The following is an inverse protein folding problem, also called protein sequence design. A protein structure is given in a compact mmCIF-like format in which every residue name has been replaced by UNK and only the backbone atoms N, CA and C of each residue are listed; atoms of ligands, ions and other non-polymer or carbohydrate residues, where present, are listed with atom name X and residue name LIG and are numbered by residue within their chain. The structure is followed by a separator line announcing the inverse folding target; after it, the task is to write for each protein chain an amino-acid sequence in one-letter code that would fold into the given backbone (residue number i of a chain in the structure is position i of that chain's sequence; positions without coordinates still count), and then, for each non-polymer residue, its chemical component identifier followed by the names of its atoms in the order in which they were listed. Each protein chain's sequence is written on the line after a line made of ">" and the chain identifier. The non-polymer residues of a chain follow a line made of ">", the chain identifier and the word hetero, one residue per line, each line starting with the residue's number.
data_IF_672654705152
#
_entry.id   IF_672654705152
#
_cell.length_a   1.000
_cell.length_b   1.000
_cell.length_c   1.000
_cell.angle_alpha   90.00
_cell.angle_beta   90.00
_cell.angle_gamma   90.00
#
_symmetry.space_group_name_H-M   'P 1'
#
loop_
_entity.id
_entity.type
_entity.pdbx_description
1 polymer ?
#
# COMPACT_ATOMS: atom_id res chain seq x y z
N UNK A 1 -23.48 -13.40 3.86
CA UNK A 1 -22.54 -14.70 4.24
C UNK A 1 -23.51 -15.01 5.58
N UNK A 2 -24.14 -16.30 5.59
CA UNK A 2 -24.76 -16.64 6.82
C UNK A 2 -23.91 -17.35 8.15
N UNK A 3 -24.57 -17.11 8.95
CA UNK A 3 -23.78 -17.35 10.70
C UNK A 3 -24.95 -17.74 10.95
N UNK A 4 -24.31 -18.90 11.97
CA UNK A 4 -24.96 -19.18 13.58
C UNK A 4 -24.58 -18.74 14.74
N UNK A 5 -25.52 -18.55 15.27
CA UNK A 5 -25.60 -17.71 17.20
C UNK A 5 -24.55 -18.65 17.79
N UNK A 6 -23.72 -18.06 18.36
CA UNK A 6 -22.83 -18.50 19.33
C UNK A 6 -21.74 -19.33 18.53
N UNK A 7 -21.70 -19.27 16.99
CA UNK A 7 -20.59 -19.85 16.33
C UNK A 7 -19.32 -18.78 15.96
N UNK A 8 -17.79 -19.11 15.67
CA UNK A 8 -17.11 -18.60 15.65
C UNK A 8 -16.22 -18.62 14.05
N UNK A 9 -16.53 -17.67 13.05
CA UNK A 9 -15.40 -17.75 11.77
C UNK A 9 -14.46 -17.18 11.37
N UNK A 10 -13.80 -17.86 10.90
CA UNK A 10 -12.75 -17.10 10.18
C UNK A 10 -12.72 -16.35 8.82
N UNK A 11 -12.56 -15.26 9.08
CA UNK A 11 -12.81 -13.97 7.57
C UNK A 11 -11.05 -14.54 7.32
N UNK A 12 -10.86 -14.42 5.98
CA UNK A 12 -9.95 -14.16 4.92
C UNK A 12 -10.28 -13.09 3.92
N UNK A 13 -9.61 -11.93 4.53
CA UNK A 13 -9.99 -10.62 3.54
C UNK A 13 -8.47 -10.27 2.91
N UNK A 14 -8.59 -10.04 1.73
CA UNK A 14 -7.58 -9.63 0.80
C UNK A 14 -8.01 -8.39 0.35
N UNK A 15 -7.05 -7.40 0.51
CA UNK A 15 -6.76 -5.87 -0.44
C UNK A 15 -6.20 -6.29 -1.81
N UNK A 16 -7.22 -6.53 -2.92
CA UNK A 16 -7.18 -6.23 -3.96
C UNK A 16 -7.33 -5.17 -5.04
N UNK A 17 -7.41 -4.10 -4.15
CA UNK A 17 -7.89 -2.49 -4.82
C UNK A 17 -6.22 -2.58 -5.02
N UNK A 18 -6.12 -1.45 -5.97
CA UNK A 18 -5.40 -1.04 -6.93
C UNK A 18 -4.49 0.24 -5.76
N UNK A 19 -5.39 1.64 -5.35
CA UNK A 19 -4.52 2.55 -4.62
C UNK A 19 -4.99 2.85 -3.28
N UNK A 20 -5.92 2.29 -2.88
CA UNK A 20 -6.67 2.62 -1.41
C UNK A 20 -5.94 1.91 -0.63
N UNK A 21 -5.18 1.85 1.05
CA UNK A 21 -5.96 1.26 1.72
C UNK A 21 -7.19 1.39 2.69
N UNK A 22 -7.85 0.48 3.13
CA UNK A 22 -9.17 0.56 3.51
C UNK A 22 -9.20 -0.13 4.67
N UNK A 23 -10.04 0.96 5.51
CA UNK A 23 -11.17 0.71 6.81
C UNK A 23 -11.74 -0.61 6.44
N UNK A 24 -12.06 -1.15 7.55
CA UNK A 24 -13.02 -2.58 7.57
C UNK A 24 -13.44 -3.07 8.29
N UNK A 25 -15.24 -3.11 8.77
CA UNK A 25 -15.55 -3.24 9.70
C UNK A 25 -17.07 -3.79 9.85
N UNK A 26 -17.48 -4.59 10.68
CA UNK A 26 -18.56 -5.33 10.78
C UNK A 26 -19.16 -4.89 11.70
N UNK A 27 -20.78 -4.38 11.51
CA UNK A 27 -21.92 -3.67 12.34
C UNK A 27 -21.61 -4.64 13.72
N UNK A 28 -22.12 -3.65 14.88
CA UNK A 28 -22.13 -4.61 16.15
C UNK A 28 -20.89 -6.47 16.50
N UNK A 29 -20.04 -6.21 15.72
CA UNK A 29 -19.22 -7.37 15.76
C UNK A 29 -17.88 -7.22 16.15
N UNK A 30 -16.87 -7.69 16.84
CA UNK A 30 -15.73 -7.43 17.30
C UNK A 30 -14.48 -8.14 16.25
N UNK A 31 -13.38 -7.74 15.65
CA UNK A 31 -12.46 -8.52 15.09
C UNK A 31 -11.93 -9.09 16.13
N UNK A 32 -11.13 -10.20 16.13
CA UNK A 32 -9.72 -10.66 16.31
C UNK A 32 -8.83 -11.12 15.23
N UNK A 33 -7.97 -10.17 15.46
CA UNK A 33 -6.89 -10.50 14.27
C UNK A 33 -6.14 -11.34 14.75
N UNK A 34 -5.56 -12.46 13.98
CA UNK A 34 -5.21 -13.92 14.42
C UNK A 34 -3.83 -13.53 13.31
N UNK A 35 -3.82 -13.56 12.15
CA UNK A 35 -2.91 -13.58 10.84
C UNK A 35 -3.01 -12.67 10.16
N UNK A 36 -1.53 -12.12 9.26
CA UNK A 36 -1.76 -11.31 8.32
C UNK A 36 -0.66 -12.02 7.07
N UNK A 37 -0.59 -12.13 6.04
CA UNK A 37 0.63 -12.07 5.05
C UNK A 37 1.08 -13.35 5.42
N UNK A 38 0.05 -14.73 5.47
CA UNK A 38 0.25 -16.26 5.68
C UNK A 38 1.41 -15.98 7.34
N UNK A 39 1.28 -15.12 8.25
CA UNK A 39 1.76 -15.84 9.43
C UNK A 39 0.89 -15.15 10.36
N UNK A 40 1.25 -16.08 11.26
CA UNK A 40 0.56 -15.49 12.65
C UNK A 40 0.91 -14.50 13.40
N UNK A 41 0.08 -13.68 13.59
CA UNK A 41 -0.03 -12.12 14.79
C UNK A 41 -0.11 -13.30 16.13
N UNK A 42 0.07 -12.39 16.96
CA UNK A 42 -0.25 -12.26 18.73
C UNK A 42 -1.86 -12.04 18.19
N UNK A 43 -2.59 -12.47 18.56
CA UNK A 43 -4.23 -12.00 18.62
C UNK A 43 -4.24 -10.70 18.89
N UNK A 44 -5.01 -9.99 18.38
CA UNK A 44 -5.75 -8.67 19.50
C UNK A 44 -7.11 -8.47 18.64
N UNK A 45 -8.10 -7.91 19.72
CA UNK A 45 -9.23 -7.70 19.30
C UNK A 45 -9.26 -6.22 18.49
N UNK A 46 -9.77 -5.91 18.06
CA UNK A 46 -10.30 -4.60 17.23
C UNK A 46 -11.75 -4.26 16.76
N UNK A 47 -12.39 -3.15 16.68
CA UNK A 47 -13.96 -2.94 16.45
C UNK A 47 -13.69 -2.88 14.45
N UNK A 48 -12.75 -2.37 13.86
CA UNK A 48 -12.03 -2.04 12.51
C UNK A 48 -10.58 -2.72 12.15
N UNK A 49 -10.23 -3.10 11.31
CA UNK A 49 -9.09 -3.09 10.76
C UNK A 49 -8.74 -2.30 9.79
N UNK A 50 -7.30 -2.33 9.37
CA UNK A 50 -6.64 -1.10 8.64
C UNK A 50 -5.97 -2.15 7.43
N UNK A 51 -6.42 -2.28 6.40
CA UNK A 51 -5.57 -2.99 5.19
C UNK A 51 -5.07 -2.38 4.05
N UNK A 52 -3.68 -2.59 3.82
CA UNK A 52 -3.13 -1.36 2.13
C UNK A 52 -3.49 -2.76 1.25
N UNK A 53 -3.53 -2.35 -0.41
CA UNK A 53 -3.40 -2.89 -1.21
C UNK A 53 -2.18 -4.42 -1.26
N UNK A 54 -2.50 -5.42 -1.39
CA UNK A 54 -1.60 -6.81 -1.54
C UNK A 54 -1.71 -7.49 -0.15
N UNK A 55 -2.07 -6.94 0.98
CA UNK A 55 -2.00 -7.43 2.45
C UNK A 55 -3.13 -8.69 2.27
N UNK A 56 -2.87 -9.93 3.49
CA UNK A 56 -3.73 -10.17 3.64
C UNK A 56 -4.26 -10.34 5.40
N UNK A 57 -5.29 -10.18 4.97
CA UNK A 57 -5.73 -10.36 6.84
C UNK A 57 -6.75 -11.61 7.60
N UNK A 58 -6.41 -12.41 8.17
CA UNK A 58 -6.97 -13.64 9.01
C UNK A 58 -7.36 -12.72 10.14
N UNK A 59 -9.09 -12.96 10.11
CA UNK A 59 -9.62 -12.27 11.29
C UNK A 59 -11.08 -13.77 12.07
N UNK A 60 -10.94 -13.18 13.25
CA UNK A 60 -11.64 -13.98 14.08
C UNK A 60 -13.07 -13.38 14.30
N UNK A 61 -14.05 -13.76 13.87
CA UNK A 61 -15.67 -13.10 14.09
C UNK A 61 -16.41 -13.96 14.90
N UNK A 62 -17.13 -13.48 15.91
CA UNK A 62 -18.08 -14.69 16.91
C UNK A 62 -19.05 -14.08 16.83
N UNK A 63 -19.99 -14.54 16.10
CA UNK A 63 -21.41 -14.56 15.87
C UNK A 63 -22.27 -14.12 17.07
N UNK A 64 -22.18 -13.33 18.20
CA UNK A 64 -22.65 -13.22 19.69
C UNK A 64 -23.77 -12.67 19.53
N UNK A 65 -24.19 -11.84 18.30
CA UNK A 65 -25.83 -10.82 18.53
C UNK A 65 -26.85 -11.09 18.24
N UNK A 66 -27.73 -10.95 18.63
CA UNK A 66 -28.97 -10.87 18.64
C UNK A 66 -28.99 -11.58 17.01
N UNK A 67 -29.86 -12.40 16.85
CA UNK A 67 -30.56 -12.76 15.19
C UNK A 67 -30.98 -11.91 14.86
N UNK A 68 -30.24 -10.96 13.70
CA UNK A 68 -30.21 -9.93 12.69
C UNK A 68 -29.85 -10.38 11.44
N UNK A 69 -29.75 -9.24 10.39
CA UNK A 69 -28.59 -9.32 8.91
C UNK A 69 -27.85 -7.49 9.54
N UNK A 70 -26.22 -7.93 9.66
CA UNK A 70 -25.45 -7.08 9.76
C UNK A 70 -24.37 -6.55 8.95
N UNK A 71 -24.56 -5.28 8.78
CA UNK A 71 -23.38 -4.48 7.28
C UNK A 71 -22.32 -5.06 7.79
N UNK A 72 -21.20 -5.74 6.65
CA UNK A 72 -19.90 -5.29 6.70
C UNK A 72 -19.23 -4.35 5.75
N UNK A 73 -19.13 -3.55 6.39
CA UNK A 73 -18.60 -2.26 5.28
C UNK A 73 -17.11 -1.92 5.31
N UNK A 74 -16.79 -1.79 4.06
CA UNK A 74 -15.04 -1.11 3.79
C UNK A 74 -15.18 0.62 3.26
N UNK A 75 -14.36 1.41 3.60
CA UNK A 75 -14.59 2.68 2.84
C UNK A 75 -12.52 2.90 2.50
N UNK A 76 -12.43 3.71 1.79
CA UNK A 76 -10.71 4.53 1.89
C UNK A 76 -10.66 4.79 2.98
N UNK A 77 -9.15 5.11 3.13
CA UNK A 77 -8.09 5.68 3.96
C UNK A 77 -7.36 6.66 2.89
N UNK A 78 -7.67 7.84 2.96
CA UNK A 78 -6.77 9.23 2.24
C UNK A 78 -6.37 10.42 3.19
N UNK A 79 -4.84 10.38 3.20
CA UNK A 79 -4.70 11.55 3.81
C UNK A 79 -3.74 12.50 2.72
N UNK A 80 -3.88 11.98 1.67
CA UNK A 80 -3.14 12.80 0.29
C UNK A 80 -4.06 14.17 -0.16
N UNK A 81 -3.43 14.92 0.12
CA UNK A 81 -4.07 16.49 -0.36
C UNK A 81 -3.85 17.18 -1.69
N UNK A 82 -5.13 16.71 -2.35
CA UNK A 82 -5.55 17.71 -3.56
C UNK A 82 -4.91 16.21 -4.49
N UNK A 83 -4.90 15.15 -4.23
CA UNK A 83 -5.05 14.12 -4.66
C UNK A 83 -6.62 13.61 -4.69
N UNK A 84 -7.25 12.89 -5.87
CA UNK A 84 -8.66 12.63 -5.34
C UNK A 84 -8.50 10.94 -5.01
N UNK A 85 -9.37 10.26 -4.72
CA UNK A 85 -9.96 9.37 -4.48
C UNK A 85 -11.12 8.74 -4.36
N UNK A 86 -11.64 7.62 -4.13
CA UNK A 86 -13.13 6.58 -4.61
C UNK A 86 -13.66 6.97 -3.11
N UNK A 87 -14.24 7.97 -2.30
CA UNK A 87 -14.96 7.84 -1.25
C UNK A 87 -16.27 7.14 -0.94
N UNK A 88 -16.54 6.07 -2.04
CA UNK A 88 -17.49 5.31 -1.58
C UNK A 88 -17.12 4.30 -0.88
N UNK A 89 -18.65 3.85 -0.33
CA UNK A 89 -18.15 2.86 1.07
C UNK A 89 -19.10 1.38 0.25
N UNK A 90 -18.10 0.49 0.06
CA UNK A 90 -18.83 -1.15 -0.27
C UNK A 90 -18.99 -1.42 1.39
N UNK A 91 -20.41 -2.53 0.52
CA UNK A 91 -20.98 -3.19 1.76
C UNK A 91 -21.12 -4.47 1.25
N UNK A 92 -21.19 -5.25 2.42
CA UNK A 92 -21.71 -6.83 2.28
C UNK A 92 -22.55 -7.39 3.12
N UNK A 93 -23.84 -8.20 3.40
CA UNK A 93 -24.44 -8.26 4.80
C UNK A 93 -23.85 -9.87 5.28
N UNK A 94 -23.68 -9.91 6.51
CA UNK A 94 -23.77 -11.23 7.86
C UNK A 94 -25.13 -11.25 8.06
N UNK A 95 -25.70 -12.27 7.57
CA UNK A 95 -27.00 -12.28 7.94
C UNK A 95 -27.24 -14.26 8.90
N UNK A 96 -27.55 -13.90 10.10
CA UNK A 96 -28.00 -14.85 10.97
C UNK A 96 -28.92 -15.47 10.51
N UNK A 97 -28.84 -17.23 10.36
CA UNK A 97 -29.70 -18.06 9.93
C UNK A 97 -31.13 -18.09 10.81
N UNK A 98 -30.96 -17.70 12.00
CA UNK A 98 -32.44 -17.18 12.57
C UNK A 98 -32.88 -16.16 12.40
N UNK A 99 -32.45 -15.19 11.66
CA UNK A 99 -33.11 -13.95 11.44
C UNK A 99 -34.13 -13.91 10.85
N UNK A 100 -35.29 -12.85 11.23
CA UNK A 100 -36.07 -12.56 10.38
C UNK A 100 -35.87 -11.96 9.33
N UNK A 101 -36.79 -11.87 8.19
CA UNK A 101 -36.41 -11.51 7.03
C UNK A 101 -36.38 -10.26 6.65
N UNK A 102 -36.39 -8.95 8.05
CA UNK A 102 -36.44 -7.28 7.62
C UNK A 102 -35.87 -6.93 8.71
N UNK A 103 -34.93 -7.77 9.70
CA UNK A 103 -34.30 -7.09 10.58
C UNK A 103 -32.75 -6.92 9.91
N UNK A 104 -32.41 -5.62 9.61
CA UNK A 104 -31.24 -4.83 9.22
C UNK A 104 -30.23 -3.86 10.40
N UNK A 105 -29.26 -4.15 10.36
CA UNK A 105 -28.23 -3.24 11.48
C UNK A 105 -28.59 -1.86 10.94
N UNK A 106 -27.91 -1.13 11.49
CA UNK A 106 -27.10 0.42 10.86
C UNK A 106 -25.80 -0.21 10.45
N UNK A 107 -25.57 1.13 9.47
CA UNK A 107 -23.88 0.91 9.29
C UNK A 107 -23.06 0.70 10.15
N UNK A 108 -21.69 -0.07 10.06
CA UNK A 108 -20.74 0.08 11.49
C UNK A 108 -20.32 1.17 11.16
N UNK A 109 -19.59 1.79 12.43
CA UNK A 109 -18.59 2.86 12.65
C UNK A 109 -17.47 2.88 11.53
N UNK A 110 -16.86 3.32 10.59
CA UNK A 110 -15.59 3.18 10.12
C UNK A 110 -15.10 4.80 10.52
N UNK A 111 -13.96 4.57 10.84
CA UNK A 111 -12.84 5.86 11.09
C UNK A 111 -13.62 6.97 9.55
N UNK A 112 -13.54 8.45 9.82
CA UNK A 112 -12.90 8.70 8.76
C UNK A 112 -12.06 8.71 7.36
N UNK A 113 -12.00 8.96 6.67
CA UNK A 113 -11.44 8.41 5.44
C UNK A 113 -9.49 9.59 5.44
N UNK A 114 -9.55 10.30 6.83
CA UNK A 114 -8.58 11.11 6.81
C UNK A 114 -7.75 10.80 8.32
N UNK A 115 -8.27 9.98 8.70
CA UNK A 115 -7.71 9.40 10.41
C UNK A 115 -6.45 8.35 10.46
N UNK A 116 -5.70 9.27 9.96
CA UNK A 116 -4.30 8.85 10.30
C UNK A 116 -3.62 8.25 11.55
N UNK A 117 -4.38 8.69 12.30
CA UNK A 117 -4.28 8.17 13.73
C UNK A 117 -5.13 6.65 13.92
N UNK A 118 -6.12 6.85 13.33
CA UNK A 118 -7.04 5.16 13.35
C UNK A 118 -6.00 4.70 12.57
N UNK A 119 -5.88 4.51 11.50
CA UNK A 119 -4.52 3.73 10.51
C UNK A 119 -3.07 3.36 11.39
N UNK A 120 -2.43 4.13 12.22
CA UNK A 120 -1.61 4.37 12.72
C UNK A 120 -1.47 3.01 13.90
N UNK A 121 -2.75 3.54 14.46
CA UNK A 121 -2.81 2.91 15.67
C UNK A 121 -3.47 1.10 15.72
N UNK A 122 -4.31 1.35 14.72
CA UNK A 122 -3.96 0.09 14.30
C UNK A 122 -2.94 -0.94 13.58
N UNK A 123 -1.99 -0.46 12.95
CA UNK A 123 -1.24 -0.89 12.24
C UNK A 123 0.41 -1.25 13.31
N UNK A 124 0.42 -0.21 14.33
CA UNK A 124 1.38 -0.27 16.12
C UNK A 124 0.48 -1.56 16.59
N UNK A 125 -0.32 -2.91 16.18
CA UNK A 125 -0.77 -3.37 17.19
C UNK A 125 -0.40 -4.84 16.49
N UNK A 126 -0.02 -4.97 14.85
CA UNK A 126 0.32 -6.07 14.84
C UNK A 126 1.78 -6.40 14.83
N UNK A 127 2.11 -7.90 15.50
CA UNK A 127 3.03 -8.24 16.13
C UNK A 127 3.34 -9.88 15.97
N UNK A 128 4.27 -10.38 15.48
CA UNK A 128 4.68 -11.77 15.54
C UNK A 128 4.48 -12.27 16.92
N UNK A 129 4.41 -13.58 17.44
CA UNK A 129 3.86 -14.38 18.22
C UNK A 129 5.16 -14.71 19.09
N UNK A 130 5.17 -14.90 20.08
CA UNK A 130 6.81 -14.92 20.72
C UNK A 130 7.23 -15.88 20.45
N UNK A 131 6.88 -16.90 19.83
CA UNK A 131 7.67 -18.11 19.33
C UNK A 131 8.58 -17.56 17.97
N UNK A 132 8.24 -16.76 17.15
CA UNK A 132 8.88 -15.87 16.30
C UNK A 132 9.97 -15.12 16.45
N UNK A 133 9.96 -14.80 17.79
CA UNK A 133 11.37 -13.49 17.96
C UNK A 133 12.37 -14.75 18.19
N UNK A 134 12.77 -15.60 18.21
CA UNK A 134 13.79 -16.52 18.11
C UNK A 134 14.60 -16.74 16.32
N UNK A 135 13.58 -16.04 15.49
CA UNK A 135 14.35 -16.11 13.92
C UNK A 135 14.72 -14.85 13.84
N UNK A 136 14.75 -13.61 14.25
CA UNK A 136 14.95 -12.50 14.13
C UNK A 136 16.37 -11.83 14.02
N UNK A 137 17.00 -11.44 13.09
CA UNK A 137 18.33 -10.96 12.56
C UNK A 137 18.85 -10.06 14.01
N UNK A 138 19.65 -10.25 14.57
CA UNK A 138 20.26 -9.56 15.83
C UNK A 138 21.60 -8.84 15.10
N UNK A 139 22.31 -9.29 14.21
CA UNK A 139 22.90 -8.36 13.77
C UNK A 139 22.68 -7.97 12.27
N UNK A 140 23.22 -6.43 12.02
CA UNK A 140 22.35 -5.70 10.62
C UNK A 140 23.80 -5.88 9.67
N UNK A 141 24.16 -6.14 8.69
CA UNK A 141 25.08 -6.44 7.52
C UNK A 141 24.95 -5.05 6.57
N UNK A 142 24.03 -5.26 6.12
CA UNK A 142 23.55 -3.69 5.49
C UNK A 142 22.53 -2.79 5.87
N UNK A 143 23.28 -1.87 5.72
CA UNK A 143 21.72 -0.55 6.21
C UNK A 143 21.62 0.02 4.92
N UNK A 144 19.90 -0.11 4.34
CA UNK A 144 19.45 0.61 3.30
C UNK A 144 18.59 1.61 3.18
N UNK A 145 18.31 2.97 3.72
CA UNK A 145 17.65 4.14 3.34
C UNK A 145 17.33 4.30 2.02
N UNK A 146 15.57 3.95 1.58
CA UNK A 146 15.24 4.06 0.53
C UNK A 146 14.34 4.89 1.18
N UNK A 147 14.48 6.50 -0.01
CA UNK A 147 13.08 7.14 -0.07
C UNK A 147 12.16 7.12 -1.41
N UNK A 148 11.12 6.84 -0.80
CA UNK A 148 10.17 6.64 -2.19
C UNK A 148 9.13 7.46 -2.28
N UNK A 149 9.34 8.34 -3.37
CA UNK A 149 8.82 9.50 -3.98
C UNK A 149 7.66 9.51 -5.44
N UNK A 150 6.68 10.38 -5.06
CA UNK A 150 6.02 10.90 -6.58
C UNK A 150 6.15 11.92 -6.84
N UNK A 151 6.83 12.05 -8.61
CA UNK A 151 7.60 12.78 -9.28
C UNK A 151 7.13 13.00 -10.11
N UNK A 152 7.75 14.35 -11.38
CA UNK A 152 7.58 14.60 -12.04
C UNK A 152 8.63 14.65 -13.42
N UNK A 153 8.17 13.97 -14.96
CA UNK A 153 9.13 14.01 -15.51
C UNK A 153 8.85 15.07 -16.68
N UNK A 154 9.36 15.75 -17.40
CA UNK A 154 8.88 16.35 -18.82
C UNK A 154 8.56 15.34 -20.03
N UNK A 155 7.63 15.86 -21.12
CA UNK A 155 7.39 15.08 -21.82
C UNK A 155 6.50 16.07 -22.71
N UNK A 156 6.28 15.60 -24.20
CA UNK A 156 5.12 16.23 -25.03
C UNK A 156 4.25 15.85 -24.64
N UNK A 157 3.14 16.81 -24.53
CA UNK A 157 1.64 16.57 -24.59
C UNK A 157 1.19 16.18 -23.53
N UNK A 158 1.93 16.22 -22.08
CA UNK A 158 1.25 15.51 -21.18
C UNK A 158 0.44 16.49 -20.40
N UNK A 159 -0.54 15.44 -19.92
CA UNK A 159 -1.82 16.37 -19.02
C UNK A 159 -1.75 16.49 -17.21
N UNK A 160 -0.68 15.95 -16.90
CA UNK A 160 -0.03 15.96 -15.18
C UNK A 160 0.07 17.28 -15.07
N UNK A 161 0.54 17.52 -13.99
CA UNK A 161 0.40 18.98 -13.52
C UNK A 161 1.82 19.56 -14.10
N UNK A 162 1.58 20.96 -14.11
CA UNK A 162 2.53 21.50 -14.86
C UNK A 162 2.79 21.41 -16.33
N UNK A 163 1.99 20.49 -17.50
CA UNK A 163 2.91 19.92 -18.32
C UNK A 163 3.44 18.81 -18.60
N UNK A 164 3.38 17.97 -17.25
CA UNK A 164 4.32 17.06 -16.88
C UNK A 164 3.91 15.78 -16.96
N UNK A 165 4.55 14.70 -16.71
CA UNK A 165 4.13 13.41 -16.37
C UNK A 165 4.44 12.91 -14.80
N UNK A 166 3.46 11.89 -14.39
CA UNK A 166 3.80 12.02 -13.02
C UNK A 166 5.05 10.66 -13.63
N UNK A 167 5.65 10.28 -12.72
CA UNK A 167 6.11 9.01 -11.93
C UNK A 167 6.74 9.03 -10.79
N UNK A 168 7.19 7.56 -10.14
CA UNK A 168 7.55 7.38 -9.12
C UNK A 168 9.09 6.90 -9.03
N UNK A 169 9.88 6.77 -7.54
CA UNK A 169 11.00 6.67 -7.59
C UNK A 169 11.28 6.17 -6.06
N UNK A 170 12.60 4.98 -6.21
CA UNK A 170 12.97 4.56 -5.08
C UNK A 170 14.48 4.95 -5.01
N UNK A 171 15.33 5.77 -3.89
CA UNK A 171 15.91 6.61 -4.17
C UNK A 171 16.88 7.74 -5.82
N UNK A 172 15.79 8.20 -6.05
CA UNK A 172 15.26 9.14 -7.36
C UNK A 172 15.74 8.40 -8.14
N UNK A 173 15.35 7.22 -8.18
CA UNK A 173 16.03 6.40 -9.71
C UNK A 173 14.41 5.69 -10.02
N UNK A 174 13.76 6.31 -11.12
CA UNK A 174 12.48 5.52 -11.61
C UNK A 174 12.51 4.45 -12.55
N UNK A 175 12.18 3.16 -11.87
CA UNK A 175 12.18 1.91 -12.62
C UNK A 175 11.30 2.05 -13.84
N UNK A 176 12.22 1.22 -14.80
CA UNK A 176 11.57 1.05 -16.11
C UNK A 176 11.84 0.05 -16.66
N UNK A 177 10.86 -1.07 -16.77
CA UNK A 177 10.94 -2.41 -17.05
C UNK A 177 11.34 -2.77 -18.53
N UNK A 178 12.14 -3.53 -18.54
CA UNK A 178 13.34 -3.78 -19.66
C UNK A 178 12.72 -4.50 -20.48
N UNK A 179 12.76 -5.07 -21.81
CA UNK A 179 12.13 -5.87 -22.76
C UNK A 179 12.44 -7.27 -22.49
N UNK A 180 13.80 -7.45 -21.86
CA UNK A 180 14.21 -9.05 -21.33
C UNK A 180 14.04 -8.94 -20.29
N UNK A 181 13.23 -10.46 -19.12
CA UNK A 181 13.17 -10.32 -17.86
C UNK A 181 14.23 -10.25 -17.05
N UNK A 182 14.59 -9.30 -15.86
CA UNK A 182 15.35 -9.50 -15.35
C UNK A 182 16.32 -10.45 -14.77
N UNK A 183 15.55 -11.83 -14.34
CA UNK A 183 15.67 -12.94 -14.12
C UNK A 183 16.46 -13.86 -15.03
N UNK A 184 15.81 -13.77 -16.65
CA UNK A 184 16.42 -14.69 -17.61
C UNK A 184 17.69 -14.22 -17.64
N UNK A 185 17.57 -12.46 -17.67
CA UNK A 185 19.31 -11.40 -17.99
C UNK A 185 20.07 -12.24 -17.07
N UNK A 186 19.50 -12.18 -15.86
CA UNK A 186 20.86 -12.55 -15.12
C UNK A 186 21.20 -14.00 -15.09
N UNK A 187 20.56 -15.18 -15.52
CA UNK A 187 20.79 -16.68 -15.59
C UNK A 187 21.30 -17.06 -16.77
N UNK A 188 21.15 -16.34 -17.87
CA UNK A 188 21.74 -16.19 -18.90
C UNK A 188 22.92 -15.36 -19.49
N UNK A 189 23.39 -14.40 -18.50
CA UNK A 189 24.74 -13.56 -18.30
C UNK A 189 24.03 -13.10 -19.48
N UNK A 190 22.93 -12.35 -19.94
CA UNK A 190 22.65 -10.74 -20.57
C UNK A 190 23.05 -10.08 -20.41
N UNK A 191 23.97 -9.17 -21.02
CA UNK A 191 24.52 -8.08 -20.51
C UNK A 191 23.82 -6.58 -21.22
N UNK A 192 23.94 -5.51 -20.61
CA UNK A 192 23.01 -4.31 -20.78
C UNK A 192 21.24 -4.50 -20.34
N UNK A 193 21.06 -5.62 -19.41
CA UNK A 193 19.81 -5.13 -19.16
C UNK A 193 18.97 -5.06 -17.96
N UNK A 194 20.20 -4.99 -17.18
CA UNK A 194 20.02 -4.26 -15.47
C UNK A 194 21.54 -3.78 -15.20
N UNK A 195 21.40 -2.63 -14.28
CA UNK A 195 22.33 -2.31 -13.45
C UNK A 195 22.45 -2.70 -11.78
N UNK A 196 23.45 -3.43 -11.96
CA UNK A 196 23.54 -3.99 -10.29
C UNK A 196 24.31 -3.06 -9.32
N UNK A 197 24.15 -1.45 -9.65
CA UNK A 197 24.36 -0.60 -8.85
C UNK A 197 23.14 0.64 -8.13
N UNK A 198 22.24 0.14 -7.82
CA UNK A 198 20.70 0.50 -6.81
C UNK A 198 21.73 0.98 -5.37
N UNK A 199 21.90 2.30 -5.32
CA UNK A 199 22.27 2.81 -4.30
C UNK A 199 21.50 2.50 -2.99
N UNK A 200 22.37 2.02 -1.42
CA UNK A 200 21.96 1.60 -0.64
C UNK A 200 21.26 3.24 0.28
N UNK A 201 21.54 4.65 -0.45
CA UNK A 201 21.08 5.39 0.51
C UNK A 201 20.80 6.81 -0.71
N UNK A 202 19.48 7.29 -0.55
CA UNK A 202 19.18 8.82 -1.37
C UNK A 202 20.78 9.38 -1.75
N UNK A 203 20.81 10.13 -3.08
CA UNK A 203 22.16 10.28 -3.88
C UNK A 203 22.50 12.10 -3.02
N UNK A 204 20.99 12.50 -2.83
CA UNK A 204 21.15 13.93 -2.14
C UNK A 204 20.11 13.64 -0.49
N UNK A 205 20.71 14.55 0.56
CA UNK A 205 20.05 14.66 1.50
C UNK A 205 19.14 15.73 1.94
N UNK A 206 18.06 15.71 2.17
CA UNK A 206 16.70 17.05 2.39
C UNK A 206 15.81 16.47 3.67
N UNK A 207 15.47 17.71 4.28
CA UNK A 207 14.40 17.00 5.00
C UNK A 207 13.38 16.50 3.83
N UNK A 208 13.35 15.49 3.91
CA UNK A 208 12.25 13.87 3.52
C UNK A 208 10.97 14.46 3.79
N UNK A 209 10.66 14.93 4.90
CA UNK A 209 8.91 15.15 5.48
C UNK A 209 9.01 16.52 5.77
N UNK A 210 9.08 17.56 5.42
CA UNK A 210 9.31 18.98 5.66
C UNK A 210 8.03 19.75 5.32
N UNK A 211 7.41 20.38 6.02
CA UNK A 211 6.37 21.01 5.42
C UNK A 211 6.41 21.96 4.48
N UNK A 212 5.96 22.18 3.58
CA UNK A 212 5.80 23.22 2.77
C UNK A 212 5.05 23.80 2.78
N UNK A 213 5.92 25.24 3.79
CA UNK A 213 5.01 26.24 4.18
C UNK A 213 4.62 26.84 2.39
N UNK A 214 3.18 27.11 2.92
CA UNK A 214 2.41 27.67 2.44
C UNK A 214 2.53 29.12 2.13
N UNK A 215 3.36 29.75 1.87
CA UNK A 215 3.63 31.13 2.01
C UNK A 215 3.26 31.61 0.23
N UNK A 216 2.21 32.01 -0.42
CA UNK A 216 2.20 32.55 -1.30
C UNK A 216 2.35 34.05 -1.38
N UNK A 217 3.68 34.84 -1.31
CA UNK A 217 4.59 35.59 -1.09
C UNK A 217 5.24 36.24 -2.91
N UNK A 218 4.72 36.82 -3.42
CA UNK A 218 5.29 37.92 -4.76
C UNK A 218 6.55 38.01 -4.07
N UNK A 219 8.08 37.31 -4.75
CA UNK A 219 9.13 37.69 -4.58
C UNK A 219 9.99 36.47 -5.68
N UNK A 220 10.74 37.41 -6.70
CA UNK A 220 11.75 36.58 -7.91
C UNK A 220 12.73 36.39 -7.06
N UNK A 221 13.95 35.42 -7.25
CA UNK A 221 14.77 34.57 -7.06
C UNK A 221 14.92 34.08 -5.58
N UNK A 222 14.89 32.66 -5.99
CA UNK A 222 16.00 31.59 -5.75
C UNK A 222 15.35 30.22 -6.24
N UNK A 223 16.40 29.61 -6.58
CA UNK A 223 15.66 28.28 -7.25
C UNK A 223 14.72 27.10 -6.00
N UNK A 224 13.83 26.62 -6.04
CA UNK A 224 13.07 25.78 -5.07
C UNK A 224 13.69 24.40 -5.95
N UNK A 225 15.32 23.98 -5.45
CA UNK A 225 15.39 22.26 -5.70
C UNK A 225 15.19 21.62 -4.80
N UNK A 226 13.31 21.65 -4.02
CA UNK A 226 13.28 20.58 -3.27
C UNK A 226 12.42 19.39 -3.58
N UNK A 227 12.62 19.83 -5.42
CA UNK A 227 11.37 18.30 -6.09
C UNK A 227 12.79 17.66 -6.85
N UNK A 228 13.57 17.24 -6.73
CA UNK A 228 14.58 16.41 -7.35
C UNK A 228 13.89 15.83 -8.38
N UNK A 229 13.67 16.46 -9.72
CA UNK A 229 12.88 15.41 -10.65
C UNK A 229 13.64 14.16 -10.66
N UNK A 230 12.65 12.42 -10.64
CA UNK A 230 13.25 11.63 -11.00
C UNK A 230 14.33 11.35 -12.06
N UNK A 231 15.53 10.83 -11.92
CA UNK A 231 16.24 10.82 -12.69
C UNK A 231 15.54 9.30 -13.35
N UNK A 232 15.24 9.88 -14.75
CA UNK A 232 14.58 8.65 -15.59
C UNK A 232 15.81 7.75 -16.39
N UNK A 233 16.68 6.82 -16.00
CA UNK A 233 17.93 6.26 -16.39
C UNK A 233 16.97 5.54 -17.80
N UNK A 234 16.97 6.59 -19.14
CA UNK A 234 16.48 5.72 -20.55
C UNK A 234 17.89 5.61 -20.98
N UNK A 235 18.50 4.59 -21.01
CA UNK A 235 19.69 4.11 -22.12
C UNK A 235 19.41 4.73 -23.65
N UNK A 236 20.97 5.18 -23.79
CA UNK A 236 21.03 5.47 -25.45
C UNK A 236 20.55 4.24 -26.36
N UNK A 237 20.36 4.13 -27.03
CA UNK A 237 20.65 2.98 -28.27
C UNK A 237 21.83 2.33 -28.52
N UNK A 238 22.54 1.54 -27.83
CA UNK A 238 24.03 1.11 -28.37
C UNK A 238 23.27 -0.02 -29.24
N UNK A 239 23.28 0.61 -30.60
CA UNK A 239 23.47 -0.59 -31.49
C UNK A 239 24.62 -1.30 -31.75
N UNK A 240 25.02 -2.24 -31.38
CA UNK A 240 25.97 -2.99 -31.15
C UNK A 240 25.30 -4.20 -32.60
N UNK A 241 25.66 -4.31 -33.81
CA UNK A 241 25.30 -4.90 -34.87
C UNK A 241 26.08 -6.39 -34.51
N UNK A 242 25.28 -7.07 -34.32
CA UNK A 242 26.00 -8.83 -35.36
C UNK A 242 25.08 -8.88 -36.52
N UNK A 243 26.15 -8.98 -37.56
CA UNK A 243 25.83 -9.90 -38.98
C UNK A 243 25.41 -11.09 -38.69
N UNK A 244 24.38 -11.42 -39.36
CA UNK A 244 23.94 -13.06 -39.60
C UNK A 244 24.02 -12.67 -40.98
N UNK A 245 25.32 -14.08 -41.51
CA UNK A 245 25.22 -14.23 -42.88
C UNK A 245 24.81 -15.88 -42.71
N UNK A 246 23.88 -16.55 -43.83
CA UNK A 246 23.92 -17.78 -44.32
C UNK A 246 22.88 -18.35 -44.24
N UNK A 247 21.65 -19.11 -44.92
CA UNK A 247 22.16 -19.20 -46.16
C UNK A 247 20.35 -18.41 -46.97
#
# INVERSE_FOLDING_TARGET
>A
MEVKHGKTYLLRIVNAVMDESLFLAVAHHKLVVVGTDGFYTKPFETNYIMISPGQSMDLLLKADQPPASYYLAAAAYSSAFGAGFDNTTTTAILHYQSSPPQKLSNDPLLPPHDATLASTEFTRRLRSPPAAAKNLPTEVDTRVLITASVNLLNCSGCAGPFGKRFAASLNNISFVPPSTDVLQAYYRRIGGVFEADFPEKPAREFDYTGEKSSRGGSGGGDGDEGIGGGVQRERGDGFAGDECGGE
#
